data_IF_540065034323
#
_entry.id   IF_540065034323
#
_cell.length_a   1.000
_cell.length_b   1.000
_cell.length_c   1.000
_cell.angle_alpha   90.00
_cell.angle_beta   90.00
_cell.angle_gamma   90.00
#
_symmetry.space_group_name_H-M   'P 1'
#
loop_
_entity.id
_entity.type
_entity.pdbx_description
1 polymer ?
#
# COMPACT_ATOMS: atom_id res chain seq x y z
N UNK A 1 14.32 -7.15 -5.50
CA UNK A 1 12.86 -7.77 -5.64
C UNK A 1 11.72 -7.76 -4.35
N UNK A 2 10.52 -7.42 -4.28
CA UNK A 2 9.87 -6.31 -3.08
C UNK A 2 8.38 -7.73 -3.21
N UNK A 3 8.85 -7.95 -2.12
CA UNK A 3 7.52 -9.50 -1.71
C UNK A 3 7.35 -8.37 -0.01
N UNK A 4 6.06 -8.84 -0.22
CA UNK A 4 5.05 -8.85 0.91
C UNK A 4 4.75 -9.85 1.81
N UNK A 5 5.14 -9.39 2.57
CA UNK A 5 5.20 -10.67 4.08
C UNK A 5 3.59 -10.54 5.13
N UNK A 6 3.99 -9.26 5.47
CA UNK A 6 2.35 -8.90 6.05
C UNK A 6 0.98 -8.14 5.64
N UNK A 7 -0.03 -8.00 5.62
CA UNK A 7 -1.13 -6.64 5.38
C UNK A 7 -1.73 -6.70 6.37
N UNK A 8 -2.41 -5.63 6.77
CA UNK A 8 -3.70 -4.79 7.03
C UNK A 8 -4.19 -4.16 6.03
N UNK A 9 -5.81 -3.86 6.39
CA UNK A 9 -6.55 -3.37 4.93
C UNK A 9 -7.94 -2.64 6.36
N UNK A 10 -8.06 -1.53 5.99
CA UNK A 10 -9.03 -0.49 6.99
C UNK A 10 -9.71 0.07 5.35
N UNK A 11 -11.39 -0.01 5.74
CA UNK A 11 -11.89 0.50 4.83
C UNK A 11 -12.46 2.50 5.87
N UNK A 12 -12.01 3.34 4.67
CA UNK A 12 -12.00 4.68 5.28
C UNK A 12 -13.17 4.95 5.06
N UNK A 13 -13.71 5.44 6.41
CA UNK A 13 -15.10 5.78 6.39
C UNK A 13 -15.25 7.01 6.02
N UNK A 14 -15.94 7.66 5.01
CA UNK A 14 -16.17 8.98 4.47
C UNK A 14 -17.47 9.36 5.00
N UNK A 15 -17.44 10.04 6.60
CA UNK A 15 -18.58 10.55 6.96
C UNK A 15 -19.36 11.97 6.49
N UNK A 16 -18.35 12.67 5.44
CA UNK A 16 -18.72 13.56 4.01
C UNK A 16 -19.42 13.63 3.23
N UNK A 17 -19.36 12.51 2.59
CA UNK A 17 -19.94 12.05 1.30
C UNK A 17 -19.27 12.22 0.43
N UNK A 18 -17.99 13.63 0.61
CA UNK A 18 -17.34 13.89 -0.61
C UNK A 18 -16.74 13.19 -1.54
N UNK A 19 -16.61 12.28 -1.26
CA UNK A 19 -15.02 10.83 -2.17
C UNK A 19 -15.94 9.81 -2.87
N UNK A 20 -16.09 9.81 -4.14
CA UNK A 20 -16.60 9.33 -5.19
C UNK A 20 -15.86 7.74 -4.91
N UNK A 21 -17.08 6.71 -4.31
CA UNK A 21 -16.46 5.37 -4.51
C UNK A 21 -16.14 4.83 -3.13
N UNK A 22 -15.36 4.16 -2.71
CA UNK A 22 -14.47 3.71 -2.19
C UNK A 22 -13.24 3.85 -1.17
N UNK A 23 -12.84 4.16 -0.57
CA UNK A 23 -11.22 4.32 -0.25
C UNK A 23 -10.85 3.42 0.86
N UNK A 24 -9.67 2.51 0.66
CA UNK A 24 -9.27 1.76 1.75
C UNK A 24 -7.77 2.00 2.01
N UNK A 25 -7.07 1.91 3.52
CA UNK A 25 -6.37 2.18 3.80
C UNK A 25 -5.51 0.55 4.08
N UNK A 26 -4.39 0.42 3.23
CA UNK A 26 -3.15 -0.84 3.43
C UNK A 26 -2.15 -0.82 3.97
N UNK A 27 -2.08 -1.11 5.10
CA UNK A 27 -0.62 -1.33 5.93
C UNK A 27 0.15 -2.21 5.12
N UNK A 28 1.61 -2.67 4.23
CA UNK A 28 2.19 -3.70 3.54
C UNK A 28 3.32 -3.60 4.64
N UNK A 29 3.76 -4.51 4.82
CA UNK A 29 5.32 -5.06 5.52
C UNK A 29 5.51 -5.82 4.13
N UNK A 30 6.68 -5.25 3.94
CA UNK A 30 7.80 -5.27 2.63
C UNK A 30 8.93 -5.61 2.69
N UNK A 31 9.87 -6.75 2.34
CA UNK A 31 10.93 -7.32 2.42
C UNK A 31 11.61 -7.22 0.87
N UNK A 32 12.32 -6.44 1.01
CA UNK A 32 13.49 -6.59 -0.06
C UNK A 32 14.77 -6.83 0.03
N UNK A 33 15.40 -7.38 -1.05
CA UNK A 33 16.97 -7.45 -1.27
C UNK A 33 18.01 -6.68 -0.47
N UNK A 34 18.99 -6.95 0.12
CA UNK A 34 19.97 -6.08 0.65
C UNK A 34 20.47 -5.32 -0.14
N UNK A 35 20.58 -5.41 -1.63
CA UNK A 35 20.83 -4.68 -2.88
C UNK A 35 19.96 -3.31 -3.11
N UNK A 36 18.98 -3.35 -2.67
CA UNK A 36 17.55 -2.45 -3.20
C UNK A 36 17.67 -1.59 -2.45
N UNK A 37 17.22 -0.38 -3.34
CA UNK A 37 17.19 0.70 -2.58
C UNK A 37 16.00 1.45 -1.70
N UNK A 38 15.19 0.53 -1.26
CA UNK A 38 13.99 0.62 -0.58
C UNK A 38 14.67 0.19 0.58
N UNK A 39 16.04 -1.17 0.66
CA UNK A 39 16.22 -1.66 2.16
C UNK A 39 16.27 -0.70 3.54
N UNK A 40 15.86 -1.67 4.65
CA UNK A 40 16.56 -0.87 5.85
C UNK A 40 16.08 -2.21 6.68
N UNK A 41 17.64 -1.97 7.27
CA UNK A 41 17.57 -3.12 8.94
C UNK A 41 16.39 -3.40 9.24
N UNK A 42 15.63 -2.70 9.83
CA UNK A 42 14.43 -2.61 10.32
C UNK A 42 13.30 -3.31 9.49
N UNK A 43 13.60 -3.42 8.29
CA UNK A 43 11.98 -3.27 7.09
C UNK A 43 11.14 -2.40 7.29
N UNK A 44 10.69 -2.41 5.88
CA UNK A 44 9.53 -1.09 5.29
C UNK A 44 8.03 -1.60 5.44
N UNK A 45 7.34 -0.49 5.92
CA UNK A 45 5.91 -0.76 5.93
C UNK A 45 5.58 0.40 4.70
N UNK A 46 4.45 -0.24 3.74
CA UNK A 46 4.16 0.53 2.75
C UNK A 46 2.69 0.80 3.03
N UNK A 47 2.14 1.98 3.75
CA UNK A 47 1.20 2.81 3.80
C UNK A 47 0.41 3.04 2.49
N UNK A 48 -0.36 2.17 1.44
CA UNK A 48 -0.86 2.29 0.53
C UNK A 48 -2.56 2.31 0.42
N UNK A 49 -3.10 3.94 -0.20
CA UNK A 49 -4.20 4.52 -0.13
C UNK A 49 -5.06 4.10 -1.56
N UNK A 50 -5.59 3.03 -1.00
CA UNK A 50 -6.90 2.58 -2.65
C UNK A 50 -7.95 3.32 -2.96
N UNK A 51 -8.27 3.72 -4.04
CA UNK A 51 -9.49 4.05 -4.37
C UNK A 51 -10.00 3.34 -4.99
N UNK A 52 -11.46 2.86 -5.02
CA UNK A 52 -12.20 1.65 -5.62
C UNK A 52 -13.66 2.79 -6.26
N UNK A 53 -13.65 2.57 -7.36
CA UNK A 53 -14.78 3.81 -7.94
C UNK A 53 -15.02 2.53 -8.90
N UNK A 54 -16.21 2.29 -9.20
CA UNK A 54 -17.56 1.30 -10.37
C UNK A 54 -16.38 0.06 -10.28
N UNK A 55 -15.87 -0.82 -9.20
CA UNK A 55 -15.33 -2.10 -9.76
C UNK A 55 -13.80 -1.75 -10.48
N UNK A 56 -13.47 -0.42 -10.12
CA UNK A 56 -11.51 0.13 -10.89
C UNK A 56 -10.81 0.62 -9.50
N UNK A 57 -10.33 -0.16 -9.17
CA UNK A 57 -9.25 0.12 -7.97
C UNK A 57 -7.52 0.88 -9.00
N UNK A 58 -7.17 1.72 -7.75
CA UNK A 58 -5.89 2.77 -8.49
C UNK A 58 -5.17 3.02 -7.35
N UNK A 59 -4.15 3.33 -6.64
CA UNK A 59 -3.37 4.15 -5.81
C UNK A 59 -3.60 5.40 -6.22
N UNK A 60 -4.35 6.11 -4.70
CA UNK A 60 -4.20 7.20 -4.74
C UNK A 60 -3.07 7.91 -4.02
N UNK A 61 -2.65 7.47 -2.83
CA UNK A 61 -1.49 7.74 -2.55
C UNK A 61 -0.52 6.20 -2.02
N UNK A 62 0.99 6.90 -1.94
CA UNK A 62 1.18 5.84 -1.04
C UNK A 62 2.44 6.51 -0.02
N UNK A 63 3.14 5.77 0.88
CA UNK A 63 4.00 6.41 1.94
C UNK A 63 4.67 5.12 2.21
N UNK A 64 6.14 4.97 2.26
CA UNK A 64 7.28 4.03 2.78
C UNK A 64 7.79 5.02 4.00
N UNK A 65 7.77 3.95 5.05
CA UNK A 65 7.86 3.89 6.71
C UNK A 65 8.75 2.89 6.89
N UNK A 66 9.98 3.59 7.81
CA UNK A 66 10.90 2.23 8.84
C UNK A 66 9.70 1.86 9.32
N UNK A 67 9.64 0.67 9.60
CA UNK A 67 8.42 -0.24 10.17
C UNK A 67 8.78 -0.19 11.93
N UNK A 68 9.71 0.51 12.39
CA UNK A 68 10.25 0.28 13.97
C UNK A 68 9.97 1.86 14.32
N UNK A 69 10.54 2.86 13.12
CA UNK A 69 10.68 4.27 13.87
C UNK A 69 9.36 4.64 13.15
N UNK A 70 8.83 4.42 12.19
CA UNK A 70 7.56 4.88 11.81
C UNK A 70 8.20 6.09 10.97
N UNK A 71 9.67 6.23 10.78
CA UNK A 71 10.05 7.54 9.92
C UNK A 71 9.52 7.65 8.47
N UNK A 72 8.80 8.55 8.04
CA UNK A 72 8.73 8.51 6.43
C UNK A 72 10.08 8.40 5.84
N UNK A 73 10.20 7.28 4.45
CA UNK A 73 11.59 7.23 4.20
C UNK A 73 11.39 7.92 3.10
N UNK A 74 12.14 9.08 2.25
CA UNK A 74 11.93 9.83 0.89
C UNK A 74 12.46 8.78 -0.04
N UNK A 75 11.73 7.81 -0.66
CA UNK A 75 11.62 7.04 -1.64
C UNK A 75 10.41 6.70 -2.15
N UNK A 76 10.30 6.81 -3.32
CA UNK A 76 8.90 6.68 -4.16
C UNK A 76 8.91 5.02 -4.57
N UNK A 77 7.72 4.13 -4.98
CA UNK A 77 7.82 3.26 -5.54
C UNK A 77 7.82 3.25 -7.01
N UNK A 78 8.81 1.69 -7.99
CA UNK A 78 8.80 2.42 -9.26
C UNK A 78 7.26 1.64 -10.01
N UNK A 79 6.91 2.13 -11.14
CA UNK A 79 5.83 1.86 -11.44
C UNK A 79 5.14 0.51 -11.81
N UNK A 80 6.54 -0.53 -11.95
CA UNK A 80 6.21 -2.22 -11.69
C UNK A 80 5.90 -2.15 -10.02
N UNK A 81 6.33 -1.81 -9.58
CA UNK A 81 5.79 -2.20 -7.96
C UNK A 81 4.56 -1.56 -7.62
N UNK A 82 4.44 -0.37 -8.17
CA UNK A 82 2.77 0.26 -8.11
C UNK A 82 1.87 -0.10 -8.70
N UNK A 83 2.18 -1.54 -9.88
CA UNK A 83 1.29 -1.76 -10.63
C UNK A 83 1.10 -3.33 -9.88
N UNK A 84 1.88 -3.85 -8.92
CA UNK A 84 2.24 -5.23 -7.89
C UNK A 84 1.33 -4.90 -6.65
N UNK A 85 1.18 -3.38 -6.39
CA UNK A 85 0.81 -3.47 -4.92
C UNK A 85 -0.88 -2.99 -5.33
N UNK A 86 -1.33 -2.55 -6.02
CA UNK A 86 -2.40 -2.02 -6.63
C UNK A 86 -3.10 -3.37 -7.26
N UNK A 87 -2.24 -4.36 -7.84
CA UNK A 87 -2.97 -6.07 -8.30
C UNK A 87 -2.85 -6.87 -7.28
N UNK A 88 -2.07 -6.65 -6.20
CA UNK A 88 -2.37 -7.51 -4.63
C UNK A 88 -3.59 -6.39 -4.07
N UNK A 89 -3.50 -5.30 -3.56
CA UNK A 89 -4.94 -4.89 -2.70
C UNK A 89 -6.23 -5.58 -3.12
N UNK A 90 -6.08 -5.06 -4.69
CA UNK A 90 -7.68 -5.50 -5.56
C UNK A 90 -7.89 -6.99 -5.27
N UNK A 91 -6.39 -7.64 -5.68
CA UNK A 91 -7.21 -8.92 -5.10
C UNK A 91 -7.74 -9.28 -3.64
N UNK A 92 -6.82 -8.89 -2.56
CA UNK A 92 -7.63 -8.49 -1.17
C UNK A 92 -8.79 -8.65 -0.76
N UNK A 93 -9.34 -7.35 -2.00
CA UNK A 93 -10.35 -6.38 -1.30
C UNK A 93 -11.71 -7.43 -2.63
N UNK A 94 -11.35 -8.26 -3.29
CA UNK A 94 -12.16 -9.13 -3.91
C UNK A 94 -12.38 -10.93 -3.41
N UNK A 95 -11.45 -10.93 -2.22
CA UNK A 95 -11.42 -12.18 -1.47
C UNK A 95 -12.25 -11.69 -0.47
N UNK A 96 -11.78 -10.59 0.29
CA UNK A 96 -13.04 -10.15 1.64
C UNK A 96 -14.84 -9.91 1.00
N UNK A 97 -15.41 -9.85 -0.16
CA UNK A 97 -15.98 -9.09 -0.33
C UNK A 97 -17.21 -10.42 -0.70
#
# INVERSE_FOLDING_TARGET
MMEITQYSVEEIHDPTGIIEGKRYEFLLDIEVDEEDELFQENGVELRAIIGEKDGVYHLVQHFLLDRVTTKILDFELEDEEVEMVVAFCKEVLLQES
#
